data_IF_246134798301
#
_entry.id   IF_246134798301
#
_cell.length_a   1.000
_cell.length_b   1.000
_cell.length_c   1.000
_cell.angle_alpha   90.00
_cell.angle_beta   90.00
_cell.angle_gamma   90.00
#
_symmetry.space_group_name_H-M   'P 1'
#
loop_
_entity.id
_entity.type
_entity.pdbx_description
1 polymer ?
#
# COMPACT_ATOMS: atom_id res chain seq x y z
N UNK A 1 9.88 -7.89 -5.40
CA UNK A 1 9.78 -8.07 -6.77
C UNK A 1 8.49 -7.30 -6.29
N UNK A 2 8.27 -6.11 -7.24
CA UNK A 2 7.04 -5.01 -7.13
C UNK A 2 6.14 -5.80 -8.19
N UNK A 3 4.58 -6.19 -7.25
CA UNK A 3 4.08 -7.00 -7.99
C UNK A 3 3.31 -5.86 -8.76
N UNK A 4 2.86 -5.65 -9.98
CA UNK A 4 2.02 -5.20 -10.97
C UNK A 4 0.29 -4.68 -10.08
N UNK A 5 -0.37 -4.17 -9.37
CA UNK A 5 -1.36 -3.94 -8.81
C UNK A 5 -2.72 -3.38 -9.70
N UNK A 6 -2.38 -2.95 -11.06
CA UNK A 6 -3.57 -2.37 -11.89
C UNK A 6 -3.63 -0.68 -12.59
N UNK A 7 -2.63 -0.27 -11.53
CA UNK A 7 -2.91 1.31 -10.87
C UNK A 7 -1.77 2.00 -11.99
N UNK A 8 -1.98 3.03 -12.42
CA UNK A 8 -0.58 3.72 -13.23
C UNK A 8 0.19 4.55 -11.75
N UNK A 9 1.24 4.03 -11.35
CA UNK A 9 1.67 4.08 -9.71
C UNK A 9 2.70 4.02 -10.00
N UNK A 10 4.33 5.06 -9.83
CA UNK A 10 5.16 4.86 -9.46
C UNK A 10 5.85 3.71 -8.69
N UNK A 11 6.68 3.14 -8.76
CA UNK A 11 7.09 1.90 -8.18
C UNK A 11 7.43 2.27 -6.74
N UNK A 12 7.27 1.68 -5.39
CA UNK A 12 7.86 1.87 -4.03
C UNK A 12 9.29 1.63 -4.33
N UNK A 13 10.38 2.95 -3.22
CA UNK A 13 11.90 2.79 -3.55
C UNK A 13 11.72 1.54 -2.47
N UNK A 14 11.43 1.72 -1.50
CA UNK A 14 12.00 1.49 -0.38
C UNK A 14 11.30 -0.14 -0.06
N UNK A 15 12.66 -0.70 0.84
CA UNK A 15 12.36 -2.23 1.10
C UNK A 15 10.84 -2.50 1.89
N UNK A 16 10.43 -3.71 1.12
CA UNK A 16 9.19 -4.03 1.61
C UNK A 16 9.44 -4.46 3.29
N UNK A 17 8.67 -4.29 4.29
CA UNK A 17 8.66 -4.75 6.02
C UNK A 17 8.50 -6.61 5.23
N UNK A 18 9.72 -7.20 6.44
CA UNK A 18 9.23 -8.88 5.96
C UNK A 18 7.85 -9.11 6.57
N UNK A 19 7.16 -10.22 5.82
CA UNK A 19 5.94 -11.21 6.83
C UNK A 19 4.79 -10.14 6.56
N UNK A 20 4.56 -9.10 5.42
CA UNK A 20 3.72 -7.63 5.44
C UNK A 20 2.18 -8.33 4.42
N UNK A 21 1.58 -9.14 4.64
CA UNK A 21 0.43 -9.77 3.79
C UNK A 21 -0.52 -8.78 2.96
N UNK A 22 -0.33 -7.49 3.98
CA UNK A 22 -1.87 -6.71 3.44
C UNK A 22 -0.80 -5.19 3.16
N UNK A 23 0.31 -5.33 2.20
CA UNK A 23 0.89 -4.58 1.50
C UNK A 23 1.09 -4.78 -0.10
N UNK A 24 0.11 -3.62 -1.28
CA UNK A 24 -0.64 -4.11 -2.23
C UNK A 24 0.45 -4.57 -3.50
N UNK A 25 1.67 -3.90 -3.22
CA UNK A 25 2.90 -3.96 -4.21
C UNK A 25 3.88 -5.13 -3.90
N UNK A 26 3.61 -5.84 -2.20
CA UNK A 26 4.23 -7.12 -2.23
C UNK A 26 3.94 -8.48 -1.47
N UNK A 27 3.09 -8.02 -0.98
CA UNK A 27 2.21 -9.12 -0.12
C UNK A 27 0.69 -9.73 -0.93
N UNK A 28 -0.38 -10.09 -0.37
CA UNK A 28 -1.43 -10.62 -1.32
C UNK A 28 -2.56 -9.84 -1.23
N UNK A 29 -2.59 -8.92 -0.90
CA UNK A 29 -3.47 -7.68 -1.55
C UNK A 29 -4.07 -7.33 -2.96
N UNK A 30 -5.60 -7.71 -3.14
CA UNK A 30 -5.85 -7.24 -4.33
C UNK A 30 -6.68 -5.96 -4.42
N UNK A 31 -6.42 -4.78 -5.41
CA UNK A 31 -7.07 -3.45 -4.79
C UNK A 31 -8.31 -3.41 -6.17
N UNK A 32 -9.08 -3.09 -5.77
CA UNK A 32 -10.74 -3.02 -6.40
C UNK A 32 -11.64 -2.29 -5.93
N UNK A 33 -12.35 -1.75 -7.13
CA UNK A 33 -13.31 -1.02 -6.66
C UNK A 33 -13.08 0.53 -6.74
N UNK A 34 -13.33 1.30 -5.97
CA UNK A 34 -13.04 3.17 -5.86
C UNK A 34 -11.80 3.60 -4.92
N UNK A 35 -11.25 4.93 -6.02
CA UNK A 35 -10.36 5.47 -5.77
C UNK A 35 -10.91 7.02 -5.08
N UNK A 36 -9.96 7.28 -3.81
CA UNK A 36 -10.21 8.62 -3.03
C UNK A 36 -9.29 8.93 -2.84
N UNK A 37 -9.24 10.21 -2.44
CA UNK A 37 -7.97 10.86 -1.89
C UNK A 37 -8.51 11.86 -0.87
N UNK A 38 -7.52 12.27 0.29
CA UNK A 38 -7.84 12.44 1.63
C UNK A 38 -6.27 12.97 2.12
N UNK A 39 -6.58 14.21 3.42
CA UNK A 39 -5.83 14.39 4.26
C UNK A 39 -5.54 13.34 5.36
N UNK A 40 -4.31 12.92 5.53
CA UNK A 40 -3.67 12.33 6.94
C UNK A 40 -3.93 13.11 8.02
N UNK A 41 -4.73 12.41 8.92
CA UNK A 41 -4.98 13.02 10.41
C UNK A 41 -4.36 12.97 11.47
N UNK A 42 -4.14 11.36 11.28
CA UNK A 42 -3.33 10.68 12.34
C UNK A 42 -2.81 9.61 11.91
N UNK A 43 -1.58 9.05 12.40
CA UNK A 43 -0.56 8.11 11.88
C UNK A 43 0.49 7.09 13.19
N UNK A 44 -0.46 7.25 14.83
CA UNK A 44 0.22 6.41 15.55
C UNK A 44 0.11 5.45 15.43
N UNK A 45 -0.67 4.59 14.62
CA UNK A 45 -0.86 3.23 15.04
C UNK A 45 0.07 2.40 14.07
N UNK A 46 0.59 1.33 14.57
CA UNK A 46 2.01 0.82 13.75
C UNK A 46 1.61 0.57 12.07
N UNK A 47 1.73 0.57 11.03
CA UNK A 47 1.29 0.82 9.23
C UNK A 47 -0.11 0.82 9.32
N UNK A 48 -0.40 2.05 9.94
CA UNK A 48 -1.66 2.39 9.37
C UNK A 48 -2.04 3.82 10.11
N UNK A 49 -2.98 4.55 8.99
CA UNK A 49 -2.73 6.26 9.19
C UNK A 49 -3.97 6.22 8.75
N UNK A 50 -5.22 7.14 9.55
CA UNK A 50 -6.66 7.90 9.48
C UNK A 50 -5.94 9.33 8.89
#
# INVERSE_FOLDING_TARGET
MTRNIGLPVIEPKEKPVKNENNNPFNGSLTIRGKLFEGIVINAKAKGTAV
#
